data_IF_753513393810
#
_entry.id   IF_753513393810
#
_cell.length_a   1.000
_cell.length_b   1.000
_cell.length_c   1.000
_cell.angle_alpha   90.00
_cell.angle_beta   90.00
_cell.angle_gamma   90.00
#
_symmetry.space_group_name_H-M   'P 1'
#
loop_
_entity.id
_entity.type
_entity.pdbx_description
1 polymer ?
#
# COMPACT_ATOMS: atom_id res chain seq x y z
N UNK A 1 -17.79 5.97 7.15
CA UNK A 1 -17.67 4.41 8.33
C UNK A 1 -16.79 4.29 7.33
N UNK A 2 -15.47 3.79 7.45
CA UNK A 2 -14.59 3.04 6.92
C UNK A 2 -14.33 1.29 6.95
N UNK A 3 -14.16 0.96 6.10
CA UNK A 3 -14.39 -0.83 5.87
C UNK A 3 -13.41 -0.86 5.11
N UNK A 4 -12.99 -2.38 5.46
CA UNK A 4 -12.20 -3.45 4.45
C UNK A 4 -12.49 -4.81 4.24
N UNK A 5 -12.50 -5.28 3.18
CA UNK A 5 -12.66 -6.34 2.64
C UNK A 5 -10.96 -7.60 2.13
N UNK A 6 -11.55 -8.54 2.90
CA UNK A 6 -10.26 -9.76 2.48
C UNK A 6 -10.35 -9.98 1.19
N UNK A 7 -9.71 -10.68 0.49
CA UNK A 7 -8.96 -11.39 -0.65
C UNK A 7 -9.86 -12.42 -0.60
N UNK A 8 -11.16 -12.55 -1.45
CA UNK A 8 -11.69 -13.65 -1.23
C UNK A 8 -12.66 -14.29 -0.85
N UNK A 9 -13.29 -13.08 0.10
CA UNK A 9 -13.60 -13.14 1.29
C UNK A 9 -15.38 -12.07 1.19
N UNK A 10 -16.34 -11.87 0.82
CA UNK A 10 -17.66 -11.24 0.93
C UNK A 10 -17.46 -10.08 1.65
N UNK A 11 -17.28 -10.60 3.35
CA UNK A 11 -17.54 -10.26 4.02
C UNK A 11 -16.90 -8.83 4.05
N UNK A 12 -17.23 -7.32 4.68
CA UNK A 12 -17.38 -6.33 4.83
C UNK A 12 -16.79 -6.08 6.33
N UNK A 13 -15.49 -5.69 6.59
CA UNK A 13 -15.27 -5.60 8.31
C UNK A 13 -15.24 -3.91 8.48
N UNK A 14 -15.49 -3.54 9.36
CA UNK A 14 -15.66 -1.78 10.00
C UNK A 14 -14.09 -1.56 10.75
N UNK A 15 -13.14 -0.85 10.15
CA UNK A 15 -12.18 -0.17 10.51
C UNK A 15 -12.41 1.20 10.94
N UNK A 16 -11.80 1.17 11.97
CA UNK A 16 -11.58 2.86 12.80
C UNK A 16 -10.30 2.98 12.51
N UNK A 17 -10.04 4.47 12.22
CA UNK A 17 -8.78 5.07 11.88
C UNK A 17 -8.10 4.90 13.25
N UNK A 18 -6.98 4.92 13.66
CA UNK A 18 -5.83 4.77 14.71
C UNK A 18 -4.76 5.93 15.08
N UNK A 19 -4.51 6.28 13.97
CA UNK A 19 -3.69 7.24 13.49
C UNK A 19 -4.00 7.84 12.07
N UNK A 20 -3.23 9.03 11.71
CA UNK A 20 -2.86 9.90 10.68
C UNK A 20 -2.17 10.74 10.73
N UNK A 21 -1.23 10.29 9.26
CA UNK A 21 -0.16 11.55 8.72
C UNK A 21 -0.13 11.71 8.43
N UNK A 22 -0.72 13.30 7.97
CA UNK A 22 -0.58 13.99 6.88
C UNK A 22 0.35 14.22 5.95
N UNK A 23 1.26 14.83 6.65
CA UNK A 23 2.80 15.19 5.68
C UNK A 23 3.27 13.89 4.80
N UNK A 24 2.71 13.15 5.86
CA UNK A 24 3.77 11.80 4.93
C UNK A 24 2.56 10.78 4.19
N UNK A 25 1.08 11.36 4.04
CA UNK A 25 0.52 10.66 3.68
C UNK A 25 -0.05 9.12 4.04
N UNK A 26 0.05 8.90 5.57
CA UNK A 26 -0.16 7.35 5.87
C UNK A 26 -1.16 7.25 6.75
N UNK A 27 -1.77 6.25 6.88
CA UNK A 27 -2.95 6.25 7.68
C UNK A 27 -2.73 4.86 8.21
N UNK A 28 -2.75 4.47 9.91
CA UNK A 28 -3.08 3.72 10.56
C UNK A 28 -4.31 3.23 10.94
N UNK A 29 -4.77 1.84 10.47
CA UNK A 29 -6.22 1.30 10.99
C UNK A 29 -6.22 0.23 11.22
N UNK A 30 -7.45 0.35 12.88
CA UNK A 30 -8.05 -1.31 13.36
C UNK A 30 -9.36 -2.04 12.70
N UNK A 31 -8.82 -2.92 13.62
CA UNK A 31 -10.05 -3.94 13.02
C UNK A 31 -10.83 -4.71 14.02
N UNK A 32 -12.04 -4.32 14.76
CA UNK A 32 -12.55 -5.04 16.30
C UNK A 32 -12.45 -6.52 16.25
N UNK A 33 -13.27 -7.00 14.63
CA UNK A 33 -13.77 -8.56 14.45
C UNK A 33 -12.39 -9.53 14.28
N UNK A 34 -12.35 -9.95 15.27
CA UNK A 34 -11.29 -11.15 15.59
C UNK A 34 -11.01 -12.24 13.79
N UNK A 35 -12.49 -12.58 13.27
CA UNK A 35 -12.54 -12.96 12.34
C UNK A 35 -11.71 -12.50 11.14
N UNK A 36 -11.71 -11.19 11.19
CA UNK A 36 -10.73 -10.63 9.97
C UNK A 36 -9.25 -10.86 10.09
N UNK A 37 -8.98 -11.37 11.21
CA UNK A 37 -7.53 -11.82 11.57
C UNK A 37 -7.12 -13.10 11.34
N UNK A 38 -8.23 -13.89 11.04
CA UNK A 38 -7.85 -15.07 11.46
C UNK A 38 -7.07 -15.57 9.79
N UNK A 39 -6.41 -16.33 10.54
CA UNK A 39 -4.99 -17.31 9.38
C UNK A 39 -4.69 -15.81 8.69
N UNK A 40 -4.22 -14.85 8.85
CA UNK A 40 -3.51 -13.58 8.23
C UNK A 40 -2.59 -13.77 9.06
N UNK A 41 -1.20 -13.60 7.64
CA UNK A 41 0.07 -13.52 8.22
C UNK A 41 0.55 -11.82 7.49
N UNK A 42 0.94 -11.18 8.63
CA UNK A 42 1.50 -9.71 8.92
C UNK A 42 2.54 -9.63 7.57
N UNK A 43 2.91 -9.03 7.05
CA UNK A 43 4.10 -8.38 5.46
C UNK A 43 5.34 -7.93 6.97
N UNK A 44 6.27 -8.38 6.15
CA UNK A 44 7.40 -7.82 7.07
C UNK A 44 8.24 -6.55 6.21
N UNK A 45 8.61 -5.47 6.68
CA UNK A 45 8.84 -4.19 6.06
C UNK A 45 10.69 -4.54 5.39
N UNK A 46 11.02 -4.27 4.47
CA UNK A 46 11.99 -4.88 3.69
C UNK A 46 13.07 -3.20 4.17
N UNK A 47 14.44 -3.20 3.31
CA UNK A 47 15.07 -2.11 3.41
C UNK A 47 14.87 -1.16 2.11
N UNK A 48 15.32 0.26 2.51
CA UNK A 48 15.30 0.60 1.24
C UNK A 48 16.12 -0.21 0.22
N UNK A 49 15.33 -0.02 -1.53
CA UNK A 49 15.73 -0.29 -1.98
C UNK A 49 17.09 0.33 -3.10
N UNK A 50 17.45 -0.08 -4.00
CA UNK A 50 18.52 0.36 -5.14
C UNK A 50 18.27 0.63 -6.34
N UNK A 51 18.50 2.03 -7.23
CA UNK A 51 18.30 1.84 -8.38
C UNK A 51 18.11 0.53 -9.45
N UNK A 52 17.10 0.24 -10.12
CA UNK A 52 16.96 -0.91 -10.84
C UNK A 52 16.01 -2.20 -10.25
N UNK A 53 16.45 -2.18 -8.90
CA UNK A 53 15.98 -3.32 -7.80
C UNK A 53 14.36 -3.15 -8.71
N UNK A 54 14.11 -4.64 -8.85
CA UNK A 54 12.52 -4.91 -9.14
C UNK A 54 11.81 -5.21 -8.35
N UNK A 55 10.70 -4.11 -8.28
CA UNK A 55 9.65 -3.83 -8.02
C UNK A 55 7.95 -4.40 -7.97
N UNK A 56 7.45 -5.04 -7.12
CA UNK A 56 6.00 -5.67 -7.51
C UNK A 56 4.80 -5.04 -6.76
N UNK A 57 3.67 -4.14 -7.23
CA UNK A 57 2.69 -3.52 -6.76
C UNK A 57 1.65 -3.86 -7.05
N UNK A 58 1.12 -4.38 -5.33
CA UNK A 58 0.01 -5.10 -5.14
C UNK A 58 -1.33 -4.34 -4.98
N UNK A 59 -2.69 -4.24 -5.27
CA UNK A 59 -3.58 -3.47 -4.97
C UNK A 59 -5.03 -3.51 -5.67
N UNK A 60 -6.11 -2.42 -5.48
CA UNK A 60 -7.20 -2.80 -5.91
C UNK A 60 -7.75 -1.95 -7.24
N UNK A 61 -7.84 -1.98 -8.00
CA UNK A 61 -7.84 -1.11 -9.14
C UNK A 61 -9.39 -0.37 -8.51
N UNK A 62 -9.80 0.80 -8.63
CA UNK A 62 -10.44 1.51 -8.92
C UNK A 62 -11.86 0.82 -9.62
N UNK A 63 -13.08 0.31 -9.00
CA UNK A 63 -14.35 -0.64 -9.74
C UNK A 63 -14.33 -1.57 -9.54
N UNK A 64 -12.63 -1.77 -9.78
CA UNK A 64 -12.73 -3.73 -9.42
C UNK A 64 -12.99 -4.56 -7.87
N UNK A 65 -13.27 -5.29 -7.74
CA UNK A 65 -13.10 -6.40 -6.52
C UNK A 65 -11.74 -7.48 -6.40
N UNK A 66 -11.17 -7.63 -7.60
CA UNK A 66 -10.55 -8.29 -8.36
C UNK A 66 -8.57 -7.67 -7.88
N UNK A 67 -7.88 -8.42 -7.19
CA UNK A 67 -6.47 -8.25 -7.21
C UNK A 67 -5.88 -7.29 -8.38
N UNK A 68 -5.30 -6.70 -8.26
CA UNK A 68 -4.11 -6.32 -9.88
C UNK A 68 -2.37 -6.08 -9.09
N UNK A 69 -1.80 -6.78 -10.25
CA UNK A 69 -0.36 -6.66 -9.83
C UNK A 69 0.32 -5.85 -10.91
N UNK A 70 1.17 -5.15 -10.67
CA UNK A 70 1.84 -3.93 -12.00
C UNK A 70 3.63 -4.68 -11.36
N UNK A 71 4.70 -4.93 -12.42
CA UNK A 71 5.62 -5.22 -12.05
C UNK A 71 6.32 -3.68 -12.77
N UNK A 72 7.48 -3.16 -12.24
CA UNK A 72 8.65 -2.04 -12.79
C UNK A 72 9.93 -2.48 -11.99
N UNK A 73 10.57 -1.19 -11.90
CA UNK A 73 11.96 -1.34 -11.56
C UNK A 73 11.48 -0.02 -10.62
N UNK A 74 12.67 0.45 -9.46
CA UNK A 74 13.12 1.60 -9.16
C UNK A 74 13.72 2.33 -10.36
N UNK A 75 13.20 3.02 -10.53
CA UNK A 75 13.86 4.74 -11.57
C UNK A 75 14.30 5.48 -10.92
N UNK A 76 13.70 5.89 -9.48
CA UNK A 76 14.84 7.05 -8.91
C UNK A 76 14.16 7.20 -7.36
N UNK A 77 15.51 7.58 -6.70
CA UNK A 77 15.22 7.60 -4.98
C UNK A 77 15.67 9.27 -4.80
N UNK A 78 14.29 9.91 -4.59
CA UNK A 78 14.94 11.53 -4.32
C UNK A 78 13.89 11.77 -3.14
N UNK A 79 14.28 12.86 -2.80
CA UNK A 79 13.32 14.05 -2.04
C UNK A 79 12.08 14.44 -2.71
N UNK A 80 11.01 14.40 -2.36
CA UNK A 80 10.12 14.72 -3.25
C UNK A 80 8.74 15.07 -2.50
N UNK A 81 8.13 15.93 -3.01
CA UNK A 81 6.69 16.91 -2.17
C UNK A 81 5.50 15.63 -2.16
N UNK A 82 5.10 15.75 -0.99
CA UNK A 82 3.84 14.28 -0.63
C UNK A 82 2.91 15.59 -1.47
N UNK A 83 1.93 14.28 -2.04
CA UNK A 83 0.72 15.58 -3.03
C UNK A 83 -0.28 16.38 -1.91
N UNK A 84 -0.54 15.41 -0.95
CA UNK A 84 -1.84 15.75 0.45
C UNK A 84 -0.58 16.08 1.76
N UNK A 85 0.80 16.31 1.51
CA UNK A 85 1.45 17.10 2.61
C UNK A 85 2.09 18.65 2.16
N UNK A 86 2.71 18.72 3.56
CA UNK A 86 3.10 20.43 2.98
C UNK A 86 5.15 19.81 3.03
N UNK A 87 5.02 18.91 3.00
CA UNK A 87 6.46 18.32 3.41
C UNK A 87 7.09 17.45 2.47
N UNK A 88 8.82 17.75 1.98
CA UNK A 88 9.84 17.34 0.72
C UNK A 88 10.18 16.45 2.16
N UNK A 89 9.61 14.74 1.75
CA UNK A 89 10.51 13.97 1.76
C UNK A 89 11.01 12.57 1.11
N UNK A 90 11.76 11.74 1.61
CA UNK A 90 12.22 10.52 0.94
C UNK A 90 11.23 9.64 -0.20
N UNK A 91 11.12 9.77 -1.13
CA UNK A 91 10.61 9.10 -2.09
C UNK A 91 10.94 7.76 -2.93
N UNK A 92 10.38 6.69 -3.43
CA UNK A 92 11.04 6.17 -4.34
C UNK A 92 9.61 6.68 -5.88
N UNK A 93 10.50 6.29 -7.27
CA UNK A 93 9.59 6.35 -7.71
C UNK A 93 10.27 4.99 -8.44
N UNK A 94 9.23 4.59 -9.45
CA UNK A 94 9.06 3.12 -9.98
C UNK A 94 8.34 3.52 -11.52
N UNK A 95 8.47 2.39 -12.25
CA UNK A 95 8.05 2.76 -14.06
C UNK A 95 7.27 1.79 -14.04
N UNK A 96 6.85 0.64 -12.80
CA UNK A 96 5.78 -0.05 -12.94
C UNK A 96 4.16 1.23 -12.48
N UNK A 97 3.30 0.74 -14.07
CA UNK A 97 2.02 1.36 -13.89
C UNK A 97 1.45 1.38 -12.72
N UNK A 98 0.96 2.63 -12.20
CA UNK A 98 0.13 2.92 -10.83
C UNK A 98 -1.07 3.36 -11.41
N UNK A 99 -1.96 2.35 -11.27
CA UNK A 99 -4.04 2.56 -11.62
C UNK A 99 -4.42 3.58 -10.38
N UNK A 100 -5.07 4.19 -10.06
CA UNK A 100 -6.34 4.80 -9.48
C UNK A 100 -6.96 3.57 -8.34
N UNK A 101 -7.17 3.45 -7.24
CA UNK A 101 -7.24 2.57 -6.05
C UNK A 101 -6.09 1.40 -5.68
N UNK A 102 -4.69 1.43 -6.37
CA UNK A 102 -3.47 0.68 -6.28
C UNK A 102 -3.15 1.48 -4.83
N UNK A 103 -2.98 2.85 -4.30
CA UNK A 103 -2.36 3.39 -3.54
C UNK A 103 -2.98 3.45 -2.24
N UNK A 104 -1.57 2.98 -1.06
CA UNK A 104 -2.38 2.43 0.01
C UNK A 104 -2.10 1.02 0.06
N UNK A 105 -2.10 0.39 -1.38
CA UNK A 105 -1.71 -1.13 -1.48
C UNK A 105 0.43 -1.40 -1.02
N UNK A 106 0.65 -2.64 -0.57
CA UNK A 106 2.33 -2.78 -1.01
C UNK A 106 3.01 -2.58 -1.94
N UNK A 107 4.28 -2.26 -1.93
CA UNK A 107 5.14 -2.50 -3.31
C UNK A 107 6.33 -3.44 -2.60
N UNK A 108 6.35 -4.43 -3.32
CA UNK A 108 7.14 -5.61 -2.83
C UNK A 108 8.27 -5.58 -3.75
N UNK A 109 9.35 -5.88 -3.12
CA UNK A 109 11.11 -6.84 -3.64
C UNK A 109 10.63 -7.99 -3.95
N UNK A 110 12.21 -8.46 -5.18
CA UNK A 110 11.93 -9.95 -5.15
C UNK A 110 11.83 -11.21 -3.94
N UNK A 111 12.22 -10.40 -2.97
CA UNK A 111 12.03 -11.26 -1.62
C UNK A 111 10.77 -11.46 -0.72
N UNK A 112 9.58 -10.97 -1.57
CA UNK A 112 8.04 -10.80 -0.69
C UNK A 112 8.52 -9.83 0.24
#
# INVERSE_FOLDING_TARGET
QIKVKRRGDDKKYVAKVLARGTECDLAMLSVENEEFWRGTEPLQLGRLPCLQDSVTVVGYPLGGDTISVTKGVVSRIEVTPYAHGTSDLLGVQIDAAINAGNSGGPAFNEQG
#
